data_IF_835057478099
#
_entry.id   IF_835057478099
#
_cell.length_a   1.000
_cell.length_b   1.000
_cell.length_c   1.000
_cell.angle_alpha   90.00
_cell.angle_beta   90.00
_cell.angle_gamma   90.00
#
_symmetry.space_group_name_H-M   'P 1'
#
loop_
_entity.id
_entity.type
_entity.pdbx_description
1 polymer ?
#
# COMPACT_ATOMS: atom_id res chain seq x y z
N UNK A 1 -8.98 -12.94 -2.74
CA UNK A 1 -7.70 -13.46 -3.17
C UNK A 1 -8.10 -14.72 -4.61
N UNK A 2 -8.76 -15.58 -3.80
CA UNK A 2 -9.70 -16.68 -4.97
C UNK A 2 -10.39 -15.81 -6.23
N UNK A 3 -11.19 -15.19 -5.42
CA UNK A 3 -12.56 -14.66 -6.35
C UNK A 3 -11.63 -13.82 -7.98
N UNK A 4 -10.14 -13.38 -7.54
CA UNK A 4 -9.75 -11.71 -8.07
C UNK A 4 -8.96 -12.69 -9.44
N UNK A 5 -8.60 -14.27 -8.64
CA UNK A 5 -7.79 -15.30 -9.60
C UNK A 5 -8.78 -16.15 -10.40
N UNK A 6 -9.60 -16.64 -10.26
CA UNK A 6 -10.78 -17.54 -10.84
C UNK A 6 -11.37 -16.55 -12.16
N UNK A 7 -10.14 -16.14 -12.82
CA UNK A 7 -10.61 -15.65 -14.52
C UNK A 7 -11.30 -16.23 -15.46
N UNK A 8 -11.50 -18.04 -14.90
CA UNK A 8 -12.18 -18.80 -16.07
C UNK A 8 -14.13 -18.41 -15.27
N UNK A 9 -14.37 -18.05 -13.90
CA UNK A 9 -15.31 -18.17 -13.11
C UNK A 9 -15.73 -19.53 -13.30
N UNK A 10 -15.41 -20.51 -13.31
CA UNK A 10 -15.88 -21.87 -12.79
C UNK A 10 -15.78 -21.96 -11.27
N UNK A 11 -15.24 -21.49 -10.82
CA UNK A 11 -15.26 -21.67 -9.41
C UNK A 11 -14.30 -22.45 -8.21
N UNK A 12 -13.17 -22.90 -9.46
CA UNK A 12 -11.71 -23.64 -9.25
C UNK A 12 -11.09 -22.65 -9.38
N UNK A 13 -9.71 -22.56 -8.94
CA UNK A 13 -8.47 -22.17 -9.21
C UNK A 13 -7.87 -23.02 -10.09
N UNK A 14 -7.80 -22.48 -11.44
CA UNK A 14 -6.48 -23.39 -12.22
C UNK A 14 -5.43 -23.23 -12.24
N UNK A 15 -4.45 -24.00 -12.89
CA UNK A 15 -3.15 -24.00 -12.65
C UNK A 15 -2.56 -22.56 -12.81
N UNK A 16 -2.93 -22.00 -14.09
CA UNK A 16 -2.73 -20.71 -14.47
C UNK A 16 -3.12 -19.25 -13.24
N UNK A 17 -4.06 -19.32 -13.01
CA UNK A 17 -4.63 -18.94 -11.77
C UNK A 17 -3.88 -18.92 -10.56
N UNK A 18 -3.50 -19.86 -10.52
CA UNK A 18 -3.14 -20.17 -8.71
C UNK A 18 -1.55 -19.15 -9.21
N UNK A 19 -0.68 -19.01 -10.34
CA UNK A 19 0.22 -18.34 -10.93
C UNK A 19 0.39 -16.92 -10.45
N UNK A 20 -1.27 -16.60 -10.58
CA UNK A 20 -1.73 -15.03 -10.27
C UNK A 20 -1.82 -15.09 -8.77
N UNK A 21 -2.55 -15.87 -8.36
CA UNK A 21 -2.39 -15.89 -6.56
C UNK A 21 -1.10 -15.62 -6.09
N UNK A 22 -0.10 -16.32 -6.61
CA UNK A 22 1.26 -16.14 -5.82
C UNK A 22 1.58 -15.06 -6.16
N UNK A 23 1.42 -14.51 -7.91
CA UNK A 23 1.87 -12.58 -7.73
C UNK A 23 1.25 -12.16 -6.81
N UNK A 24 -0.21 -11.56 -6.68
CA UNK A 24 -1.08 -11.34 -5.82
C UNK A 24 -0.53 -11.80 -4.16
N UNK A 25 0.04 -12.82 -4.35
CA UNK A 25 0.40 -12.73 -2.72
C UNK A 25 1.74 -12.13 -2.56
N UNK A 26 2.70 -11.99 -3.31
CA UNK A 26 4.24 -11.42 -3.30
C UNK A 26 4.13 -9.96 -3.38
N UNK A 27 2.90 -8.88 -3.93
CA UNK A 27 2.67 -7.82 -4.09
C UNK A 27 2.26 -7.42 -2.62
N UNK A 28 1.55 -8.15 -2.35
CA UNK A 28 0.83 -8.30 -0.43
C UNK A 28 1.84 -7.77 0.56
N UNK A 29 2.63 -9.23 0.16
CA UNK A 29 3.67 -9.07 1.27
C UNK A 29 5.22 -8.30 1.43
N UNK A 30 5.08 -7.69 -0.30
CA UNK A 30 6.03 -6.38 -0.35
C UNK A 30 5.66 -5.66 -0.06
N UNK A 31 4.03 -4.78 0.08
CA UNK A 31 3.05 -4.35 0.09
C UNK A 31 3.12 -3.63 2.35
N UNK A 32 2.93 -5.27 2.59
CA UNK A 32 3.00 -5.04 3.79
C UNK A 32 3.85 -5.02 4.68
N UNK A 33 5.32 -4.94 4.10
CA UNK A 33 6.81 -4.96 4.80
C UNK A 33 6.77 -3.50 5.14
N UNK A 34 6.66 -2.71 3.82
CA UNK A 34 6.80 -1.18 3.59
C UNK A 34 6.13 -0.84 4.31
N UNK A 35 4.72 -0.91 5.02
CA UNK A 35 3.63 -0.81 5.80
C UNK A 35 4.41 -0.49 7.18
N UNK A 36 4.58 -1.93 7.46
CA UNK A 36 5.09 -2.28 8.70
C UNK A 36 6.37 -1.17 8.93
N UNK A 37 6.85 -1.17 7.81
CA UNK A 37 8.52 0.16 8.07
C UNK A 37 8.38 1.42 8.20
N UNK A 38 7.00 1.38 8.37
CA UNK A 38 6.09 2.78 8.12
C UNK A 38 5.58 3.28 9.48
N UNK A 39 5.15 1.99 9.94
CA UNK A 39 4.45 1.82 11.72
C UNK A 39 5.32 1.55 12.44
N UNK A 40 5.61 2.53 12.90
CA UNK A 40 6.96 2.96 13.73
C UNK A 40 6.35 2.13 15.26
N UNK A 41 4.89 3.07 15.39
CA UNK A 41 4.35 2.78 16.34
C UNK A 41 3.25 1.72 16.50
N UNK A 42 3.25 0.69 15.65
CA UNK A 42 2.56 -0.26 15.71
C UNK A 42 1.06 -0.29 15.94
N UNK A 43 0.09 0.96 15.42
CA UNK A 43 -0.86 1.31 15.85
C UNK A 43 -2.05 0.69 14.39
N UNK A 44 -1.48 0.22 13.70
CA UNK A 44 -1.73 -0.18 12.27
C UNK A 44 -2.35 0.99 11.17
N UNK A 45 -1.52 2.49 11.09
CA UNK A 45 -2.06 3.63 10.70
C UNK A 45 -0.90 4.55 10.29
N UNK A 46 -1.02 4.81 9.38
CA UNK A 46 0.70 5.90 9.07
C UNK A 46 -0.15 7.06 9.55
N UNK A 47 0.35 7.80 10.63
CA UNK A 47 0.35 9.27 10.50
C UNK A 47 1.45 10.09 9.83
N UNK A 48 1.10 11.87 9.82
CA UNK A 48 1.55 11.83 8.79
C UNK A 48 3.27 12.41 8.90
N UNK A 49 3.70 12.37 10.50
CA UNK A 49 5.21 12.15 11.17
C UNK A 49 5.74 10.87 10.42
N UNK A 50 5.03 9.77 10.59
CA UNK A 50 5.41 8.65 9.68
C UNK A 50 5.96 8.44 8.55
N UNK A 51 4.62 8.78 7.68
CA UNK A 51 4.51 8.89 6.46
C UNK A 51 6.18 9.81 5.84
N UNK A 52 6.22 11.58 6.45
CA UNK A 52 7.51 12.01 6.64
C UNK A 52 8.87 11.67 6.40
N UNK A 53 8.57 10.67 7.75
CA UNK A 53 10.19 10.17 7.88
C UNK A 53 10.18 8.72 7.20
N UNK A 54 9.08 8.34 6.65
CA UNK A 54 9.22 7.29 5.50
C UNK A 54 9.82 7.74 4.10
N UNK A 55 9.38 8.98 3.68
CA UNK A 55 9.85 9.50 2.31
C UNK A 55 11.31 9.80 2.52
N UNK A 56 11.56 10.29 3.67
CA UNK A 56 12.89 10.68 3.81
C UNK A 56 13.82 9.51 3.81
N UNK A 57 13.76 8.13 4.08
CA UNK A 57 14.30 7.19 4.06
C UNK A 57 14.11 6.71 2.65
N UNK A 58 13.36 6.71 2.25
CA UNK A 58 13.11 6.36 0.56
C UNK A 58 14.12 7.58 -0.59
N UNK A 59 14.91 8.26 0.04
CA UNK A 59 15.84 9.01 -0.43
C UNK A 59 15.03 10.57 -1.34
N UNK A 60 13.47 10.45 -1.06
CA UNK A 60 13.19 11.98 -1.40
C UNK A 60 12.95 12.79 -0.23
N UNK A 61 14.19 13.45 0.14
CA UNK A 61 14.68 14.57 1.06
C UNK A 61 14.50 15.67 1.09
N UNK A 62 14.03 15.90 -0.19
CA UNK A 62 13.92 17.49 -0.90
C UNK A 62 12.49 18.11 -1.04
N UNK A 63 11.37 17.43 -0.44
CA UNK A 63 10.23 17.14 -0.79
C UNK A 63 9.63 18.36 0.82
N UNK A 64 9.29 19.64 -0.17
CA UNK A 64 8.62 20.30 1.43
C UNK A 64 7.66 19.88 1.95
N UNK A 65 6.95 20.79 2.94
CA UNK A 65 6.24 20.02 4.20
C UNK A 65 4.94 20.01 3.63
N UNK A 66 4.60 21.19 2.76
CA UNK A 66 3.12 21.26 2.08
C UNK A 66 2.69 20.26 0.90
N UNK A 67 3.88 19.94 -0.03
CA UNK A 67 3.97 18.71 -0.70
C UNK A 67 3.76 17.58 -0.26
N UNK A 68 4.52 17.64 1.00
CA UNK A 68 4.31 16.15 1.57
C UNK A 68 2.84 16.10 2.13
N UNK A 69 2.45 17.17 2.61
CA UNK A 69 0.82 17.16 3.20
C UNK A 69 0.13 16.96 1.84
N UNK A 70 -0.02 17.50 0.82
CA UNK A 70 -0.70 17.54 -0.04
C UNK A 70 -0.73 15.90 -0.78
N UNK A 71 0.31 15.36 -0.94
CA UNK A 71 0.51 14.09 -0.99
C UNK A 71 -0.35 13.07 -0.16
N UNK A 72 -0.05 13.13 1.26
CA UNK A 72 -0.58 12.70 2.34
C UNK A 72 -1.79 12.30 2.68
N UNK A 73 -2.82 13.37 1.98
CA UNK A 73 -3.82 14.32 1.65
C UNK A 73 -4.76 13.39 0.68
N UNK A 74 -4.19 13.14 -0.48
CA UNK A 74 -4.62 12.59 -1.59
C UNK A 74 -4.36 11.15 -1.31
N UNK A 75 -3.80 10.40 -0.01
CA UNK A 75 -3.58 9.03 0.10
C UNK A 75 -5.11 8.71 0.92
N UNK A 76 -5.22 9.69 2.06
CA UNK A 76 -6.09 9.47 3.46
C UNK A 76 -7.43 10.42 2.57
N UNK A 77 -8.01 8.89 1.63
CA UNK A 77 -9.37 9.42 0.89
C UNK A 77 -10.47 9.77 1.63
N UNK A 78 -10.59 8.82 2.92
CA UNK A 78 -11.38 8.89 3.94
C UNK A 78 -11.69 10.08 4.86
N UNK A 79 -10.15 10.97 4.84
CA UNK A 79 -10.06 12.21 5.93
C UNK A 79 -9.85 11.96 6.94
N UNK A 80 -9.28 10.98 7.19
CA UNK A 80 -8.86 10.31 9.32
C UNK A 80 -8.07 10.95 9.46
N UNK A 81 -7.43 11.89 9.05
CA UNK A 81 -6.02 12.23 9.63
C UNK A 81 -4.90 11.37 9.41
N UNK A 82 -5.19 9.64 9.63
CA UNK A 82 -4.28 8.64 9.36
C UNK A 82 -4.54 8.17 7.99
N UNK A 83 -3.19 7.57 7.28
CA UNK A 83 -3.22 6.62 6.10
C UNK A 83 -3.28 4.99 7.07
N UNK A 84 -4.60 5.05 6.34
CA UNK A 84 -4.85 3.36 6.57
C UNK A 84 -4.17 2.15 5.46
N UNK A 85 -4.71 0.91 6.04
CA UNK A 85 -3.61 -0.26 5.28
C UNK A 85 -4.13 -0.04 3.76
N UNK A 86 -5.43 0.04 3.41
CA UNK A 86 -6.28 -0.24 2.22
C UNK A 86 -6.12 1.38 1.16
N UNK A 87 -6.25 2.35 1.87
CA UNK A 87 -5.59 3.28 1.35
C UNK A 87 -4.18 3.61 1.14
N UNK A 88 -2.81 3.03 1.71
CA UNK A 88 -1.66 2.71 1.52
C UNK A 88 -1.39 1.79 0.32
N UNK A 89 -2.39 0.59 0.41
CA UNK A 89 -2.72 -0.42 -0.67
C UNK A 89 -3.29 0.18 -2.37
N UNK A 90 -3.96 0.64 -2.37
CA UNK A 90 -4.65 1.44 -3.40
C UNK A 90 -3.56 2.45 -3.83
N UNK A 91 -2.54 3.81 -3.15
CA UNK A 91 -1.64 4.02 -3.42
C UNK A 91 -0.70 4.02 -4.12
N UNK A 92 -0.33 2.81 -3.62
CA UNK A 92 0.80 1.40 -3.93
C UNK A 92 0.48 0.71 -5.34
N UNK A 93 -0.74 0.37 -5.72
CA UNK A 93 -0.95 -0.46 -6.93
C UNK A 93 -1.23 1.09 -7.92
N UNK A 94 -1.70 2.13 -7.90
CA UNK A 94 -1.28 2.97 -8.97
C UNK A 94 -0.08 3.88 -9.18
N UNK A 95 0.97 3.51 -8.27
CA UNK A 95 1.86 4.53 -8.15
C UNK A 95 2.86 3.58 -9.20
N UNK A 96 2.49 2.27 -10.00
CA UNK A 96 3.45 1.27 -10.37
C UNK A 96 4.75 1.42 -10.12
N UNK A 97 5.39 0.68 -9.34
CA UNK A 97 6.13 0.32 -9.05
C UNK A 97 6.70 -0.70 -10.35
#
# INVERSE_FOLDING_TARGET
AYKAADTSGNGFVELREFEKIVLLLKQYDEISKIFEELDTNDDHRISFQEFKRGFQLLGEDDSDEDSLRQEFNAIDSNHGGYILFDEFCMYMANKKI
#
